data_IF_946118758939
#
_entry.id   IF_946118758939
#
_cell.length_a   1.000
_cell.length_b   1.000
_cell.length_c   1.000
_cell.angle_alpha   90.00
_cell.angle_beta   90.00
_cell.angle_gamma   90.00
#
_symmetry.space_group_name_H-M   'P 1'
#
loop_
_entity.id
_entity.type
_entity.pdbx_description
1 polymer ?
#
# COMPACT_ATOMS: atom_id res chain seq x y z
N UNK A 1 -5.07 -13.65 5.02
CA UNK A 1 -3.93 -12.99 5.45
C UNK A 1 -3.63 -11.70 5.34
N UNK A 2 -3.35 -10.94 6.40
CA UNK A 2 -3.31 -9.43 6.69
C UNK A 2 -1.54 -8.57 6.51
N UNK A 3 -1.15 -7.99 5.16
CA UNK A 3 -0.03 -7.55 5.28
C UNK A 3 0.44 -6.21 5.56
N UNK A 4 0.80 -5.21 6.22
CA UNK A 4 1.04 -4.11 6.67
C UNK A 4 2.76 -3.33 5.66
N UNK A 5 2.75 -2.57 5.11
CA UNK A 5 3.81 -2.41 4.74
C UNK A 5 4.35 -0.84 5.00
N UNK A 6 5.26 -0.63 5.18
CA UNK A 6 5.55 1.23 6.09
C UNK A 6 7.21 1.37 5.48
N UNK A 7 7.22 2.40 5.76
CA UNK A 7 8.40 3.13 4.93
C UNK A 7 8.30 4.27 4.45
N UNK A 8 9.81 5.46 5.11
CA UNK A 8 9.67 6.57 4.05
C UNK A 8 9.16 6.39 2.51
N UNK A 9 9.16 7.80 1.98
CA UNK A 9 9.16 8.08 0.54
C UNK A 9 10.11 7.25 -0.30
N UNK A 10 9.57 7.15 -1.62
CA UNK A 10 10.06 6.06 -2.35
C UNK A 10 10.95 5.09 -2.02
N UNK A 11 11.01 4.19 -0.83
CA UNK A 11 11.77 3.01 -0.24
C UNK A 11 11.71 2.12 -1.01
N UNK A 12 10.77 2.20 -1.84
CA UNK A 12 10.48 1.04 -2.76
C UNK A 12 8.97 0.05 -2.22
N UNK A 13 8.38 0.51 -1.27
CA UNK A 13 7.06 -0.16 -1.08
C UNK A 13 6.40 -0.83 -1.92
N UNK A 14 6.04 0.24 -2.62
CA UNK A 14 4.98 -0.44 -4.21
C UNK A 14 5.10 -1.23 -4.78
N UNK A 15 6.92 -1.21 -5.19
CA UNK A 15 7.26 -2.07 -5.75
C UNK A 15 7.35 -3.63 -5.14
N UNK A 16 7.47 -3.96 -4.23
CA UNK A 16 7.21 -4.45 -2.82
C UNK A 16 5.86 -5.42 -3.06
N UNK A 17 5.33 -4.69 -2.83
CA UNK A 17 3.86 -4.51 -2.51
C UNK A 17 2.88 -5.12 -3.76
N UNK A 18 3.31 -4.69 -5.08
CA UNK A 18 3.03 -5.62 -6.21
C UNK A 18 3.25 -6.93 -6.56
N UNK A 19 5.13 -7.18 -6.10
CA UNK A 19 5.81 -8.26 -6.26
C UNK A 19 4.76 -9.53 -5.34
N UNK A 20 4.77 -9.02 -4.35
CA UNK A 20 4.23 -10.02 -3.47
C UNK A 20 2.93 -10.23 -3.53
N UNK A 21 1.83 -9.40 -3.90
CA UNK A 21 0.34 -10.10 -4.66
C UNK A 21 0.76 -10.55 -5.86
N UNK A 22 1.45 -10.24 -6.73
CA UNK A 22 1.90 -10.97 -7.90
C UNK A 22 2.28 -12.47 -7.69
N UNK A 23 2.57 -13.04 -6.48
CA UNK A 23 3.24 -14.47 -5.57
C UNK A 23 1.92 -14.91 -5.53
N UNK A 24 0.29 -14.24 -5.23
CA UNK A 24 -0.36 -15.22 -5.03
C UNK A 24 -1.11 -15.11 -6.38
N UNK A 25 -2.36 -16.11 -6.31
CA UNK A 25 -3.05 -15.99 -7.93
C UNK A 25 -3.97 -15.22 -8.09
N UNK A 26 -4.65 -15.19 -8.72
CA UNK A 26 -5.84 -14.03 -9.20
C UNK A 26 -7.28 -14.71 -8.54
N UNK A 27 -8.07 -13.76 -7.91
CA UNK A 27 -8.29 -12.34 -8.94
C UNK A 27 -7.18 -11.69 -7.81
N UNK A 28 -6.69 -10.92 -9.03
CA UNK A 28 -5.64 -9.52 -7.98
C UNK A 28 -6.53 -8.24 -7.98
N UNK A 29 -6.79 -7.40 -6.98
CA UNK A 29 -7.29 -5.89 -6.58
C UNK A 29 -6.46 -4.97 -6.49
N UNK A 30 -6.59 -4.07 -7.46
CA UNK A 30 -5.71 -3.26 -7.02
C UNK A 30 -6.74 -1.90 -6.81
N UNK A 31 -5.88 -1.60 -6.06
CA UNK A 31 -7.38 -0.27 -4.86
C UNK A 31 -6.52 1.14 -4.97
N UNK A 32 -7.07 1.68 -5.71
CA UNK A 32 -6.33 3.36 -6.22
C UNK A 32 -7.53 3.91 -5.18
N UNK A 33 -6.31 4.73 -4.27
CA UNK A 33 -6.85 5.51 -3.33
C UNK A 33 -6.35 7.14 -3.59
N UNK A 34 -5.50 7.41 -4.72
CA UNK A 34 -5.00 8.52 -4.91
C UNK A 34 -6.38 9.39 -5.87
N UNK A 35 -6.21 10.58 -5.47
CA UNK A 35 -7.20 11.71 -6.20
C UNK A 35 -6.26 12.38 -7.43
N UNK A 36 -6.65 12.51 -8.79
CA UNK A 36 -6.26 12.75 -9.97
C UNK A 36 -5.80 14.54 -9.91
N UNK A 37 -5.45 15.17 -8.84
CA UNK A 37 -4.98 16.28 -8.48
C UNK A 37 -3.86 16.70 -9.16
N UNK A 38 -3.78 17.74 -10.28
CA UNK A 38 -2.80 18.72 -10.99
C UNK A 38 -1.97 17.26 -11.97
N UNK A 39 -0.89 18.28 -12.63
CA UNK A 39 0.00 16.85 -13.60
C UNK A 39 0.76 16.13 -13.13
N UNK A 40 1.12 16.48 -11.88
CA UNK A 40 2.12 15.51 -11.13
C UNK A 40 0.92 13.83 -10.58
N UNK A 41 -0.23 14.47 -10.22
CA UNK A 41 -0.59 13.30 -10.14
C UNK A 41 -0.88 12.28 -10.73
N UNK A 42 -1.49 13.12 -12.07
CA UNK A 42 -2.02 12.49 -13.25
C UNK A 42 -0.75 11.54 -13.99
N UNK A 43 0.75 12.32 -14.08
CA UNK A 43 1.30 11.52 -14.38
C UNK A 43 2.06 10.24 -13.40
N UNK A 44 1.65 10.36 -11.95
CA UNK A 44 2.02 9.66 -10.96
C UNK A 44 0.50 8.70 -11.49
N UNK A 45 -0.14 8.65 -11.39
CA UNK A 45 -1.20 7.49 -11.92
C UNK A 45 -0.75 6.90 -13.18
N UNK A 46 -0.55 7.71 -13.66
CA UNK A 46 -0.35 7.02 -15.23
C UNK A 46 0.85 6.02 -15.40
N UNK A 47 1.96 6.48 -14.42
CA UNK A 47 3.26 5.56 -14.09
C UNK A 47 3.02 4.35 -13.21
N UNK A 48 1.86 4.73 -12.50
CA UNK A 48 1.12 3.30 -11.22
C UNK A 48 0.48 2.31 -12.35
N UNK A 49 -0.46 2.57 -13.65
CA UNK A 49 -0.99 2.19 -14.06
C UNK A 49 0.01 1.41 -15.16
N UNK A 50 0.74 2.31 -15.70
CA UNK A 50 1.62 0.86 -16.54
C UNK A 50 2.52 0.29 -15.71
N UNK A 51 3.11 0.45 -14.45
CA UNK A 51 3.39 -0.55 -14.18
C UNK A 51 2.67 -1.90 -13.96
N UNK A 52 1.58 -1.89 -13.38
CA UNK A 52 0.25 -2.83 -13.10
C UNK A 52 -0.14 -3.40 -14.39
N UNK A 53 -0.12 -3.10 -15.76
CA UNK A 53 -1.10 -3.20 -17.34
C UNK A 53 -0.44 -4.43 -17.53
N UNK A 54 0.73 -5.26 -17.03
CA UNK A 54 0.95 -6.66 -17.19
C UNK A 54 0.74 -7.51 -16.31
N UNK A 55 0.17 -7.46 -15.45
CA UNK A 55 0.71 -7.77 -13.75
C UNK A 55 -0.73 -8.35 -13.26
N UNK A 56 -1.61 -8.48 -14.28
CA UNK A 56 -2.93 -9.39 -14.14
C UNK A 56 -3.88 -8.70 -12.76
N UNK A 57 -3.74 -7.77 -12.67
CA UNK A 57 -4.44 -6.27 -11.61
C UNK A 57 -6.06 -5.45 -12.28
N UNK A 58 -6.85 -6.25 -11.63
CA UNK A 58 -8.32 -5.25 -12.03
C UNK A 58 -7.91 -4.53 -10.67
N UNK A 59 -8.41 -2.66 -11.65
CA UNK A 59 -8.12 -1.80 -10.56
C UNK A 59 -9.47 -1.29 -10.35
N UNK A 60 -10.08 -0.99 -8.89
CA UNK A 60 -10.79 -0.35 -8.71
C UNK A 60 -10.16 0.80 -7.52
N UNK A 61 -10.37 2.09 -8.54
CA UNK A 61 -10.85 3.07 -7.99
C UNK A 61 -11.59 3.32 -6.46
N UNK A 62 -11.01 4.01 -4.94
CA UNK A 62 -11.90 3.92 -4.01
C UNK A 62 -11.11 4.89 -2.90
N UNK A 63 -11.12 6.32 -3.65
CA UNK A 63 -10.68 7.47 -3.03
C UNK A 63 -10.92 7.49 -1.63
N UNK A 64 -12.13 7.34 -1.33
CA UNK A 64 -13.20 7.27 -0.21
C UNK A 64 -14.20 6.10 -0.07
N UNK A 65 -14.68 6.10 1.32
CA UNK A 65 -15.74 5.13 1.58
C UNK A 65 -15.02 3.44 1.16
N UNK A 66 -14.27 3.11 1.47
CA UNK A 66 -13.38 1.95 1.47
C UNK A 66 -14.42 0.97 2.10
N UNK A 67 -15.61 1.14 2.65
CA UNK A 67 -16.43 0.41 3.31
C UNK A 67 -17.40 -0.48 2.45
N UNK A 68 -17.13 0.23 1.40
CA UNK A 68 -18.84 -0.35 0.34
C UNK A 68 -18.26 -1.10 -0.46
N UNK A 69 -16.62 -1.24 -0.44
CA UNK A 69 -15.95 -1.64 -1.54
C UNK A 69 -16.65 -3.47 -1.47
N UNK A 70 -17.16 -3.95 -2.64
CA UNK A 70 -17.03 -5.50 -3.07
C UNK A 70 -15.67 -5.99 -3.75
N UNK A 71 -15.30 -7.09 -3.07
CA UNK A 71 -14.18 -7.60 -3.89
C UNK A 71 -14.48 -9.64 -3.06
N UNK A 72 -14.17 -10.05 -4.23
CA UNK A 72 -14.31 -11.56 -4.35
C UNK A 72 -13.64 -12.15 -3.05
N UNK A 73 -14.26 -13.12 -2.67
CA UNK A 73 -13.56 -13.39 -1.07
C UNK A 73 -12.24 -14.77 -1.79
N UNK A 74 -11.91 -15.14 -2.68
CA UNK A 74 -10.66 -15.50 -3.13
C UNK A 74 -9.84 -14.52 -3.08
N UNK A 75 -9.97 -13.12 -3.51
CA UNK A 75 -9.17 -12.32 -3.90
C UNK A 75 -7.80 -11.90 -2.79
N UNK A 76 -6.82 -11.49 -4.00
CA UNK A 76 -5.66 -10.75 -3.28
C UNK A 76 -5.83 -9.47 -3.44
N UNK A 77 -6.10 -8.26 -2.12
CA UNK A 77 -6.14 -6.89 -2.39
C UNK A 77 -5.08 -6.29 -2.00
N UNK A 78 -4.70 -5.27 -3.03
CA UNK A 78 -3.77 -4.56 -2.62
C UNK A 78 -4.25 -2.85 -2.43
N UNK A 79 -4.39 -2.43 -1.36
CA UNK A 79 -4.57 -1.05 -1.09
C UNK A 79 -3.47 -0.34 -0.96
N UNK A 80 -3.56 0.40 -2.44
CA UNK A 80 -2.43 1.70 -2.23
C UNK A 80 -1.61 2.14 -1.29
N UNK A 81 -2.30 3.09 -0.75
CA UNK A 81 -2.11 4.01 -0.12
C UNK A 81 -3.05 4.64 1.43
N UNK A 82 -2.88 4.20 2.76
CA UNK A 82 -3.83 4.60 3.60
C UNK A 82 -3.70 6.17 4.09
N UNK A 83 -2.59 6.78 3.45
CA UNK A 83 -1.61 8.36 3.65
C UNK A 83 -3.26 9.35 2.95
N UNK A 84 -3.27 8.39 1.63
CA UNK A 84 -4.15 9.45 0.76
C UNK A 84 -5.44 8.68 0.77
N UNK A 85 -5.93 7.79 1.52
CA UNK A 85 -7.27 7.48 1.66
C UNK A 85 -7.51 8.13 2.97
N UNK A 86 -6.62 8.64 4.15
CA UNK A 86 -6.99 8.94 5.26
C UNK A 86 -7.47 10.40 5.10
N UNK A 87 -6.12 11.02 3.81
CA UNK A 87 -6.60 12.70 3.71
C UNK A 87 -7.38 12.97 2.84
N UNK A 88 -8.55 12.19 1.68
CA UNK A 88 -9.26 12.06 1.45
C UNK A 88 -10.41 12.29 1.93
N UNK A 89 -10.57 11.36 3.21
CA UNK A 89 -11.63 11.14 4.24
C UNK A 89 -12.06 12.09 4.78
N UNK A 90 -10.51 12.65 5.81
CA UNK A 90 -10.45 14.07 6.74
C UNK A 90 -10.77 15.14 6.04
N UNK A 91 -10.46 15.42 4.77
CA UNK A 91 -10.49 16.91 4.10
C UNK A 91 -11.76 16.45 3.03
N UNK A 92 -12.80 17.60 3.44
CA UNK A 92 -13.55 17.86 2.60
C UNK A 92 -13.33 19.08 1.39
N UNK A 93 -14.18 18.94 0.37
CA UNK A 93 -13.85 20.11 -0.64
C UNK A 93 -13.85 21.77 -0.43
N UNK A 94 -14.44 21.84 0.68
CA UNK A 94 -14.64 23.14 1.39
C UNK A 94 -13.04 23.57 2.14
N UNK A 95 -12.12 22.31 2.34
CA UNK A 95 -11.37 22.48 3.38
C UNK A 95 -11.54 22.13 5.02
N UNK A 96 -12.74 22.46 4.97
CA UNK A 96 -13.21 21.54 6.37
C UNK A 96 -12.86 19.95 6.91
N UNK A 97 -12.05 19.79 8.51
CA UNK A 97 -11.81 18.89 8.82
C UNK A 97 -12.49 18.03 9.67
N UNK A 98 -12.62 16.64 9.88
CA UNK A 98 -13.62 15.42 10.63
C UNK A 98 -11.88 14.48 10.93
N UNK A 99 -12.41 14.02 12.05
CA UNK A 99 -11.76 12.64 12.59
C UNK A 99 -12.34 11.70 12.01
N UNK A 100 -11.37 10.95 11.22
CA UNK A 100 -11.84 9.56 10.57
C UNK A 100 -11.04 8.67 10.37
N UNK A 101 -10.23 8.73 12.19
CA UNK A 101 -9.55 7.26 12.43
C UNK A 101 -10.02 6.14 12.52
N UNK A 102 -11.25 6.21 13.13
CA UNK A 102 -12.10 4.98 13.43
C UNK A 102 -12.93 4.83 12.36
N UNK A 103 -13.30 5.21 11.06
CA UNK A 103 -13.52 5.29 9.92
C UNK A 103 -12.88 3.99 9.07
N UNK A 104 -11.44 4.93 8.92
CA UNK A 104 -10.24 4.29 7.84
C UNK A 104 -10.26 3.13 8.75
N UNK A 105 -9.59 2.73 9.84
CA UNK A 105 -9.29 1.37 10.94
C UNK A 105 -10.57 0.52 9.99
N UNK A 106 -11.76 0.49 10.60
CA UNK A 106 -12.92 -0.06 10.37
C UNK A 106 -13.21 -0.47 8.77
N UNK A 107 -12.45 0.26 7.90
CA UNK A 107 -12.63 0.33 6.64
C UNK A 107 -11.75 -1.00 5.88
N UNK A 108 -10.66 -0.44 6.27
CA UNK A 108 -9.50 -1.60 5.99
C UNK A 108 -9.72 -2.98 6.79
N UNK A 109 -10.32 -2.87 8.11
CA UNK A 109 -10.09 -4.11 8.86
C UNK A 109 -11.13 -5.00 8.28
N UNK A 110 -12.24 -4.21 7.98
CA UNK A 110 -13.57 -4.86 7.07
C UNK A 110 -13.21 -5.59 5.74
N UNK A 111 -12.46 -5.06 5.21
CA UNK A 111 -11.95 -5.04 3.82
C UNK A 111 -10.88 -6.21 4.03
N UNK A 112 -10.05 -6.90 5.24
CA UNK A 112 -9.31 -7.77 5.44
C UNK A 112 -10.20 -9.53 5.63
N UNK A 113 -11.36 -9.12 6.07
CA UNK A 113 -11.78 -10.28 6.49
C UNK A 113 -13.14 -10.56 5.17
N UNK A 114 -12.97 -9.83 4.29
CA UNK A 114 -14.17 -9.89 2.95
C UNK A 114 -13.00 -10.49 1.69
N UNK A 115 -11.48 -10.58 1.58
CA UNK A 115 -10.56 -11.45 0.53
C UNK A 115 -9.29 -12.49 1.79
N UNK A 116 -9.19 -13.05 0.91
CA UNK A 116 -8.52 -14.31 0.85
C UNK A 116 -6.43 -13.33 1.25
N UNK A 117 -6.43 -12.44 1.23
CA UNK A 117 -5.38 -11.78 1.08
C UNK A 117 -5.18 -10.20 1.10
N UNK A 118 -4.58 -9.40 2.06
CA UNK A 118 -5.08 -7.90 2.05
C UNK A 118 -3.03 -7.59 1.98
N UNK A 119 -2.74 -7.02 1.15
CA UNK A 119 -1.63 -6.17 1.11
C UNK A 119 -1.70 -4.78 1.70
N UNK A 120 -1.61 -4.14 2.69
CA UNK A 120 -1.33 -2.13 2.61
C UNK A 120 -0.05 -1.85 2.48
N UNK A 121 -0.45 -0.53 1.85
CA UNK A 121 0.53 0.37 2.00
C UNK A 121 0.39 1.40 2.55
N UNK A 122 1.33 2.01 3.57
CA UNK A 122 1.04 3.06 4.56
C UNK A 122 2.69 3.54 4.45
N UNK A 123 2.56 4.98 5.10
CA UNK A 123 3.68 6.14 5.28
C UNK A 123 3.92 6.06 6.63
N UNK A 124 5.26 6.13 6.87
CA UNK A 124 6.06 6.96 8.25
C UNK A 124 6.19 8.04 8.04
N UNK A 125 4.87 9.50 8.37
CA UNK A 125 5.01 10.18 8.34
C UNK A 125 5.81 10.95 9.90
N UNK A 126 6.44 12.03 9.75
CA UNK A 126 6.34 12.90 11.32
C UNK A 126 8.00 12.47 11.29
N UNK A 127 8.81 11.94 11.09
CA UNK A 127 10.33 11.50 10.81
C UNK A 127 11.21 12.74 10.29
N UNK A 128 10.62 13.57 9.92
CA UNK A 128 11.11 14.86 9.43
C UNK A 128 10.33 16.03 10.29
N UNK A 129 11.20 16.99 10.71
CA UNK A 129 10.23 18.16 11.50
C UNK A 129 10.18 18.99 10.34
N UNK A 130 9.28 19.65 10.02
CA UNK A 130 9.27 20.77 9.29
C UNK A 130 8.26 22.15 9.64
N UNK A 131 8.18 23.26 9.71
CA UNK A 131 7.03 23.87 10.26
C UNK A 131 6.10 23.58 8.93
N UNK A 132 5.12 22.73 9.65
CA UNK A 132 4.23 22.37 8.48
C UNK A 132 3.05 23.71 9.34
N UNK A 133 1.67 23.35 8.19
CA UNK A 133 0.66 24.49 8.40
C UNK A 133 -0.20 23.66 9.84
N UNK A 134 -1.27 24.48 10.16
CA UNK A 134 -1.84 24.05 11.23
C UNK A 134 -2.31 22.71 11.36
N UNK A 135 -2.96 21.93 9.83
CA UNK A 135 -3.50 21.16 9.44
C UNK A 135 -2.51 19.87 9.46
N UNK A 136 -1.67 20.12 9.24
CA UNK A 136 -0.14 18.68 9.15
C UNK A 136 -0.35 17.94 10.47
N UNK A 137 0.37 18.77 11.98
CA UNK A 137 0.07 17.87 12.99
C UNK A 137 -0.88 17.31 13.04
N UNK A 138 -2.24 17.76 12.64
CA UNK A 138 -3.33 17.02 13.11
C UNK A 138 -3.62 15.53 12.31
N UNK A 139 -3.14 15.91 10.69
CA UNK A 139 -3.15 14.43 9.99
C UNK A 139 -2.17 13.39 10.29
N UNK A 140 -0.87 13.76 11.28
CA UNK A 140 -0.07 13.44 11.03
C UNK A 140 0.41 12.47 12.21
N UNK A 141 -0.50 12.50 13.28
CA UNK A 141 -1.20 12.53 14.64
C UNK A 141 -2.18 10.96 14.16
N UNK A 142 -3.12 11.59 13.49
CA UNK A 142 -4.00 10.51 12.78
C UNK A 142 -3.57 9.36 12.04
N UNK A 143 -2.75 9.81 11.31
CA UNK A 143 -2.04 8.59 10.86
C UNK A 143 -1.37 7.88 11.74
N UNK A 144 -0.34 7.96 13.00
CA UNK A 144 -0.05 7.47 13.02
C UNK A 144 -0.63 6.50 14.47
N UNK A 145 -1.94 7.11 14.71
CA UNK A 145 -2.79 6.36 15.50
C UNK A 145 -3.43 4.97 14.27
N UNK A 146 -3.68 5.45 13.24
CA UNK A 146 -4.38 4.37 12.00
C UNK A 146 -3.25 3.42 12.15
N UNK A 147 -2.04 3.50 12.17
CA UNK A 147 -0.70 2.96 11.72
C UNK A 147 -0.57 1.75 12.97
N UNK A 148 -0.67 2.72 13.93
CA UNK A 148 -0.74 1.78 14.98
C UNK A 148 -1.57 0.66 15.35
N UNK A 149 -2.87 0.77 14.90
CA UNK A 149 -3.99 0.58 15.36
C UNK A 149 -3.79 -1.03 14.03
N UNK A 150 -3.97 -0.29 13.10
CA UNK A 150 -3.68 -1.61 11.90
C UNK A 150 -2.68 -2.41 12.30
N UNK A 151 -0.85 -1.92 12.64
CA UNK A 151 -0.08 -2.71 12.71
C UNK A 151 -0.68 -3.76 13.55
N UNK A 152 -1.33 -3.25 14.92
CA UNK A 152 -1.58 -4.57 16.01
C UNK A 152 -2.72 -5.62 15.43
N UNK A 153 -3.53 -5.85 14.23
CA UNK A 153 -3.97 -6.52 13.92
C UNK A 153 -3.39 -7.19 12.29
N UNK A 154 -2.38 -6.53 11.96
CA UNK A 154 -1.71 -7.35 10.99
C UNK A 154 -1.26 -8.22 11.43
N UNK A 155 -1.56 -9.59 10.22
CA UNK A 155 -0.62 -10.45 11.06
C UNK A 155 1.05 -10.43 10.42
N UNK A 156 1.11 -9.85 9.58
CA UNK A 156 2.49 -9.33 9.22
C UNK A 156 2.44 -7.91 8.96
N UNK A 157 3.66 -7.45 9.67
CA UNK A 157 4.45 -5.93 9.50
C UNK A 157 5.46 -6.00 9.11
N UNK A 158 5.83 -5.02 7.60
CA UNK A 158 6.84 -4.84 7.42
C UNK A 158 7.17 -3.26 7.08
N UNK A 159 8.39 -2.94 7.47
CA UNK A 159 9.12 -1.96 7.32
C UNK A 159 10.34 -1.66 5.72
N UNK A 160 9.64 -1.24 4.75
CA UNK A 160 10.47 -1.10 3.83
C UNK A 160 11.76 -0.33 3.59
N UNK A 161 12.89 -0.65 3.88
CA UNK A 161 14.43 0.08 3.53
C UNK A 161 15.38 -0.31 2.20
N UNK A 162 15.27 1.05 1.49
CA UNK A 162 15.74 0.29 -0.21
C UNK A 162 15.39 -0.60 -0.62
N UNK A 163 14.00 -0.94 -0.68
CA UNK A 163 13.58 -1.77 -1.42
C UNK A 163 13.42 -3.67 -0.56
N UNK A 164 14.23 -3.55 0.81
CA UNK A 164 14.87 -4.61 1.49
C UNK A 164 13.28 -4.72 2.75
N UNK A 165 12.60 -5.72 3.04
CA UNK A 165 11.39 -5.78 4.06
C UNK A 165 12.37 -6.42 5.24
N UNK A 166 12.50 -5.01 6.26
CA UNK A 166 12.49 -5.29 7.63
C UNK A 166 11.34 -5.86 8.36
N UNK A 167 11.19 -7.20 8.60
CA UNK A 167 10.46 -7.60 9.73
C UNK A 167 10.22 -7.46 11.06
N UNK A 168 8.93 -6.39 11.35
CA UNK A 168 8.34 -6.09 12.50
C UNK A 168 7.79 -7.11 13.25
N UNK A 169 6.52 -7.62 12.52
CA UNK A 169 6.04 -8.65 12.80
C UNK A 169 5.85 -9.72 12.11
N UNK A 170 5.50 -11.05 12.85
CA UNK A 170 5.12 -11.88 11.61
C UNK A 170 6.51 -12.83 10.91
N UNK A 171 6.11 -13.17 9.79
CA UNK A 171 7.51 -13.68 9.20
C UNK A 171 7.55 -13.40 7.66
N UNK A 172 8.61 -13.42 7.02
CA UNK A 172 8.48 -13.12 5.52
C UNK A 172 7.64 -14.29 4.64
N UNK A 173 6.63 -13.54 4.51
CA UNK A 173 5.74 -14.48 3.17
C UNK A 173 6.63 -15.42 2.66
N UNK A 174 6.09 -16.99 2.74
CA UNK A 174 6.66 -17.60 1.54
C UNK A 174 5.78 -18.29 0.94
N UNK A 175 6.05 -17.71 -0.47
CA UNK A 175 5.02 -18.53 -1.46
C UNK A 175 5.62 -19.16 -2.38
N UNK A 176 5.47 -20.49 -2.92
CA UNK A 176 5.28 -21.47 -3.70
C UNK A 176 6.89 -22.25 -3.39
N UNK A 177 7.09 -21.93 -1.85
CA UNK A 177 8.42 -22.64 -1.11
C UNK A 177 9.48 -21.26 -1.17
N UNK A 178 9.43 -20.39 -1.39
CA UNK A 178 10.35 -19.30 -1.70
C UNK A 178 10.05 -18.34 -0.67
N UNK A 179 11.21 -17.97 -0.09
CA UNK A 179 10.81 -16.79 0.86
C UNK A 179 10.72 -15.44 0.42
N UNK A 180 9.98 -14.59 0.45
CA UNK A 180 10.00 -12.98 -0.53
C UNK A 180 10.31 -12.27 0.21
N UNK A 181 11.85 -12.21 -0.09
CA UNK A 181 13.02 -11.21 0.48
C UNK A 181 12.99 -10.14 -0.41
N UNK A 182 12.82 -9.51 -1.49
CA UNK A 182 13.19 -8.46 -2.69
C UNK A 182 11.81 -8.93 -3.14
N UNK A 183 11.49 -7.16 -3.63
CA UNK A 183 10.95 -6.79 -5.12
C UNK A 183 11.26 -7.95 -6.43
N UNK A 184 10.58 -9.31 -6.61
CA UNK A 184 11.20 -9.88 -7.44
C UNK A 184 11.25 -9.22 -8.81
N UNK A 185 12.70 -9.08 -9.49
CA UNK A 185 12.87 -8.22 -10.79
C UNK A 185 12.64 -9.11 -12.01
N UNK A 186 12.12 -10.42 -11.37
CA UNK A 186 11.51 -11.20 -12.65
C UNK A 186 10.02 -11.37 -12.74
N UNK A 187 9.31 -10.59 -11.60
CA UNK A 187 8.24 -10.49 -11.80
C UNK A 187 7.94 -9.67 -12.95
N UNK A 188 7.03 -10.52 -14.26
CA UNK A 188 6.90 -10.17 -15.99
C UNK A 188 6.80 -8.57 -16.14
N UNK A 189 7.35 -7.44 -15.61
CA UNK A 189 7.68 -6.66 -15.69
C UNK A 189 8.01 -5.39 -15.08
N UNK A 190 8.82 -5.22 -15.33
CA UNK A 190 10.01 -4.15 -15.51
C UNK A 190 11.17 -4.20 -15.22
N UNK A 191 11.29 -4.92 -17.05
CA UNK A 191 12.58 -5.12 -17.46
C UNK A 191 13.89 -3.96 -17.02
N UNK A 192 14.92 -5.34 -16.51
CA UNK A 192 16.33 -4.86 -16.72
C UNK A 192 16.78 -6.29 -16.17
N UNK A 193 16.82 -7.18 -17.00
CA UNK A 193 17.89 -8.33 -16.70
C UNK A 193 19.45 -7.97 -16.67
N UNK A 194 19.72 -7.84 -15.01
CA UNK A 194 21.16 -7.83 -15.42
C UNK A 194 21.60 -9.40 -15.50
N UNK A 195 22.63 -9.08 -16.34
CA UNK A 195 23.01 -10.20 -16.71
C UNK A 195 23.84 -10.87 -15.64
N UNK A 196 24.11 -11.98 -15.76
CA UNK A 196 25.10 -12.45 -14.66
C UNK A 196 26.49 -12.67 -15.17
N UNK A 197 27.13 -11.79 -14.27
CA UNK A 197 28.55 -11.93 -14.74
C UNK A 197 28.88 -12.97 -14.33
N UNK A 198 29.35 -13.96 -15.11
CA UNK A 198 30.12 -15.39 -14.77
C UNK A 198 31.67 -14.70 -14.85
N UNK A 199 31.91 -15.05 -13.00
CA UNK A 199 33.10 -15.18 -12.64
C UNK A 199 33.86 -16.20 -13.22
N UNK A 200 34.86 -16.17 -13.98
CA UNK A 200 36.31 -17.16 -14.47
C UNK A 200 36.82 -17.25 -13.19
#
# INVERSE_FOLDING_TARGET
>A
MFYLLTGGSACGKSTYAESLVCRYGQPRIYVATMQPYGEEGLKKIARHRKMRATKGFETVEAQRDLADMSVPEDATVLLECIANLTSNEMFDEQGNMRDVRQKVIDAVLGLSRRCANLVVVTNELGAEYHDYDDFTPVYVEAMGYINHALAAEADCVYELVCGIPIVLKGELPVVDGEKVVTADRNCPLGGASLVGGDAA
#
